data_IF_897143945867
#
_entry.id   IF_897143945867
#
_cell.length_a   1.000
_cell.length_b   1.000
_cell.length_c   1.000
_cell.angle_alpha   90.00
_cell.angle_beta   90.00
_cell.angle_gamma   90.00
#
_symmetry.space_group_name_H-M   'P 1'
#
loop_
_entity.id
_entity.type
_entity.pdbx_description
1 polymer ?
#
# COMPACT_ATOMS: atom_id res chain seq x y z
N UNK A 1 -16.10 19.61 -4.68
CA UNK A 1 -15.10 21.16 -3.45
C UNK A 1 -15.06 22.35 -4.46
N UNK A 2 -14.12 22.27 -5.30
CA UNK A 2 -13.91 23.27 -6.37
C UNK A 2 -14.22 23.23 -7.54
N UNK A 3 -15.57 22.36 -8.09
CA UNK A 3 -15.88 22.20 -9.72
C UNK A 3 -14.62 21.07 -10.07
N UNK A 4 -15.63 20.43 -10.78
CA UNK A 4 -15.03 19.24 -12.23
C UNK A 4 -13.93 19.40 -12.79
N UNK A 5 -14.04 20.67 -12.58
CA UNK A 5 -12.47 21.55 -13.71
C UNK A 5 -11.47 21.90 -12.86
N UNK A 6 -11.22 21.82 -11.95
CA UNK A 6 -9.99 21.74 -11.00
C UNK A 6 -9.80 20.65 -10.63
N UNK A 7 -10.49 19.91 -10.39
CA UNK A 7 -9.88 18.62 -10.38
C UNK A 7 -9.40 17.67 -11.13
N UNK A 8 -10.31 17.74 -12.49
CA UNK A 8 -9.29 17.55 -13.57
C UNK A 8 -8.35 17.93 -14.02
N UNK A 9 -7.97 19.38 -13.71
CA UNK A 9 -6.49 19.66 -14.02
C UNK A 9 -5.48 18.83 -12.80
N UNK A 10 -5.78 19.23 -11.86
CA UNK A 10 -4.89 18.58 -11.19
C UNK A 10 -4.66 16.86 -11.50
N UNK A 11 -5.41 15.91 -11.98
CA UNK A 11 -5.59 14.75 -12.16
C UNK A 11 -4.86 14.56 -13.81
N UNK A 12 -4.79 15.51 -14.39
CA UNK A 12 -4.17 15.47 -15.81
C UNK A 12 -2.72 15.71 -15.06
N UNK A 13 -2.52 16.61 -14.39
CA UNK A 13 -1.33 17.08 -14.18
C UNK A 13 -0.31 15.99 -13.65
N UNK A 14 -0.93 15.18 -12.35
CA UNK A 14 -0.25 14.03 -12.08
C UNK A 14 -0.18 13.04 -13.18
N UNK A 15 -0.55 12.78 -13.56
CA UNK A 15 -0.59 12.02 -14.82
C UNK A 15 0.08 12.04 -15.62
N UNK A 16 0.47 13.15 -15.94
CA UNK A 16 1.96 13.76 -17.08
C UNK A 16 2.99 13.56 -15.87
N UNK A 17 2.78 13.51 -14.33
CA UNK A 17 4.19 13.64 -13.75
C UNK A 17 4.85 12.14 -14.09
N UNK A 18 3.56 10.99 -13.62
CA UNK A 18 3.41 10.11 -13.97
C UNK A 18 4.35 9.46 -15.24
N UNK A 19 3.43 10.15 -16.15
CA UNK A 19 4.34 9.56 -17.90
C UNK A 19 5.54 9.96 -17.65
N UNK A 20 5.99 10.99 -16.88
CA UNK A 20 7.64 11.64 -17.37
C UNK A 20 8.55 10.57 -15.73
N UNK A 21 8.09 10.09 -15.42
CA UNK A 21 8.68 9.30 -14.35
C UNK A 21 9.06 7.89 -14.89
N UNK A 22 7.42 7.49 -15.15
CA UNK A 22 7.35 5.62 -15.43
C UNK A 22 6.98 5.27 -17.01
N UNK A 23 6.91 4.70 -17.66
CA UNK A 23 6.61 4.43 -18.66
C UNK A 23 5.07 3.46 -18.50
N UNK A 24 4.71 2.74 -17.34
CA UNK A 24 3.47 1.94 -16.97
C UNK A 24 2.49 2.42 -16.04
N UNK A 25 2.08 3.88 -16.27
CA UNK A 25 0.99 4.42 -15.71
C UNK A 25 -0.31 4.47 -16.26
N UNK A 26 -0.88 3.90 -15.08
CA UNK A 26 -2.80 3.62 -15.28
C UNK A 26 -3.22 4.67 -14.25
N UNK A 27 -4.84 4.71 -14.49
CA UNK A 27 -5.97 5.36 -13.86
C UNK A 27 -6.60 4.23 -13.41
N UNK A 28 -6.68 3.99 -12.01
CA UNK A 28 -7.59 2.70 -11.85
C UNK A 28 -8.84 3.23 -11.71
N UNK A 29 -9.38 4.20 -10.96
CA UNK A 29 -10.42 5.13 -10.51
C UNK A 29 -10.60 6.21 -10.15
N UNK A 30 -11.30 6.83 -10.11
CA UNK A 30 -11.35 8.67 -9.03
C UNK A 30 -10.02 9.25 -9.46
N UNK A 31 -9.35 9.37 -8.04
CA UNK A 31 -8.13 9.91 -8.19
C UNK A 31 -6.91 9.36 -7.65
N UNK A 32 -7.12 7.01 -7.59
CA UNK A 32 -6.53 6.50 -8.23
C UNK A 32 -5.36 5.94 -9.12
N UNK A 33 -3.91 5.81 -9.46
CA UNK A 33 -3.72 5.50 -9.79
C UNK A 33 -2.04 4.47 -9.62
N UNK A 34 -2.17 3.64 -10.68
CA UNK A 34 -0.90 2.51 -10.22
C UNK A 34 0.26 2.81 -11.26
N UNK A 35 1.50 2.23 -10.95
CA UNK A 35 2.56 1.70 -11.59
C UNK A 35 3.34 1.01 -11.75
N UNK A 36 3.47 0.28 -12.85
CA UNK A 36 4.32 -0.79 -12.95
C UNK A 36 5.48 -0.41 -13.45
N UNK A 37 6.72 -0.90 -12.90
CA UNK A 37 7.92 -1.22 -13.46
C UNK A 37 9.11 -2.88 -13.61
N UNK A 38 9.14 -2.84 -14.73
CA UNK A 38 9.31 -4.09 -15.16
C UNK A 38 11.35 -4.02 -14.84
N UNK A 39 11.88 -4.82 -14.71
CA UNK A 39 13.51 -4.99 -14.44
C UNK A 39 13.62 -4.12 -13.40
N UNK A 40 13.29 -3.26 -12.48
CA UNK A 40 13.65 -2.30 -11.43
C UNK A 40 13.35 -3.11 -10.09
N UNK A 41 14.44 -2.58 -9.68
CA UNK A 41 14.85 -3.02 -7.87
C UNK A 41 13.84 -2.53 -7.29
N UNK A 42 13.52 -2.55 -5.85
CA UNK A 42 12.84 -2.04 -4.92
C UNK A 42 13.16 -1.12 -4.55
N UNK A 43 14.33 -0.65 -3.97
CA UNK A 43 14.77 0.81 -3.78
C UNK A 43 15.10 2.03 -5.05
N UNK A 44 15.56 1.67 -6.59
CA UNK A 44 14.77 1.79 -8.07
C UNK A 44 13.79 2.70 -7.88
N UNK A 45 12.60 1.08 -7.75
CA UNK A 45 10.73 1.96 -7.37
C UNK A 45 10.74 2.83 -6.23
N UNK A 46 11.56 2.66 -5.58
CA UNK A 46 11.15 3.35 -4.35
C UNK A 46 11.51 5.13 -4.59
N UNK A 47 12.98 5.37 -5.39
CA UNK A 47 13.19 6.81 -5.46
C UNK A 47 12.60 7.17 -6.73
N UNK A 48 12.50 6.09 -7.79
CA UNK A 48 11.71 7.10 -8.52
C UNK A 48 10.12 7.68 -8.85
N UNK A 49 9.45 6.47 -7.52
CA UNK A 49 8.25 7.55 -6.68
C UNK A 49 8.00 8.33 -5.79
N UNK A 50 9.48 8.38 -5.23
CA UNK A 50 9.72 9.42 -4.34
C UNK A 50 10.17 10.90 -5.33
N UNK A 51 10.92 10.69 -6.39
CA UNK A 51 10.70 11.50 -7.61
C UNK A 51 9.70 11.97 -7.92
N UNK A 52 8.70 11.70 -7.78
CA UNK A 52 7.39 11.70 -8.69
C UNK A 52 6.42 12.26 -7.22
N UNK A 53 6.70 11.85 -6.19
CA UNK A 53 6.37 12.66 -4.71
C UNK A 53 6.41 13.88 -5.14
N UNK A 54 7.58 14.25 -4.77
CA UNK A 54 8.76 15.39 -4.45
C UNK A 54 8.02 16.05 -5.81
N UNK A 55 8.09 16.07 -6.93
CA UNK A 55 7.65 16.67 -8.14
C UNK A 55 5.95 17.15 -8.03
N UNK A 56 5.60 16.50 -7.81
CA UNK A 56 3.51 16.82 -7.28
C UNK A 56 3.63 17.94 -6.10
N UNK A 57 4.44 17.56 -5.20
CA UNK A 57 4.58 18.74 -3.83
C UNK A 57 5.30 19.60 -4.17
N UNK A 58 5.99 20.00 -5.17
CA UNK A 58 7.23 21.08 -5.97
C UNK A 58 5.78 22.01 -6.73
N UNK A 59 4.85 20.96 -7.50
CA UNK A 59 4.08 21.57 -8.42
C UNK A 59 2.71 22.08 -7.35
N UNK A 60 2.58 22.05 -5.98
CA UNK A 60 1.52 22.17 -5.21
C UNK A 60 0.26 23.50 -5.55
N UNK A 61 2.06 24.44 -5.60
CA UNK A 61 1.30 26.12 -5.41
C UNK A 61 0.80 26.47 -6.64
N UNK A 62 1.20 26.00 -8.02
CA UNK A 62 1.00 26.23 -9.45
C UNK A 62 0.05 25.09 -10.07
N UNK A 63 -0.99 24.75 -9.23
CA UNK A 63 -2.23 23.79 -9.94
C UNK A 63 -2.99 24.80 -9.86
N UNK A 64 -3.28 26.02 -9.42
CA UNK A 64 -4.19 27.05 -9.20
C UNK A 64 -5.38 26.74 -8.58
N UNK A 65 -5.04 25.78 -7.47
CA UNK A 65 -6.04 25.74 -6.48
C UNK A 65 -6.18 26.62 -5.88
N UNK A 66 -7.57 26.70 -5.93
CA UNK A 66 -7.69 28.37 -4.83
C UNK A 66 -7.71 27.93 -3.30
N UNK A 67 -7.21 29.25 -2.51
CA UNK A 67 -6.63 29.58 -0.98
C UNK A 67 -5.59 28.68 -0.74
N UNK A 68 -4.28 28.56 -2.02
CA UNK A 68 -3.20 28.13 -1.46
C UNK A 68 -3.40 27.17 -1.09
N UNK A 69 -4.63 25.86 -0.90
CA UNK A 69 -4.07 24.51 -0.93
C UNK A 69 -3.14 23.45 -1.24
N UNK A 70 -2.35 22.66 -0.67
CA UNK A 70 -1.49 21.94 -1.20
C UNK A 70 -2.23 20.85 -1.63
N UNK A 71 -1.64 20.28 -2.88
CA UNK A 71 -1.38 18.66 -3.51
C UNK A 71 -0.41 18.08 -3.17
N UNK A 72 -0.71 16.63 -2.75
CA UNK A 72 -0.06 15.62 -1.73
C UNK A 72 -0.49 14.26 -2.56
N UNK A 73 0.75 13.36 -3.08
CA UNK A 73 0.43 12.22 -3.17
C UNK A 73 0.99 11.24 -2.01
N UNK A 74 0.39 10.10 -1.89
CA UNK A 74 1.00 8.47 -0.82
C UNK A 74 1.05 8.03 -2.12
N UNK A 75 1.99 7.30 -1.92
CA UNK A 75 2.55 5.88 -2.61
C UNK A 75 2.54 4.98 -1.98
N UNK A 76 2.30 3.98 -2.17
CA UNK A 76 2.64 2.51 -1.66
C UNK A 76 3.45 1.56 -3.17
N UNK A 77 4.66 0.80 -2.78
CA UNK A 77 5.97 0.32 -3.44
C UNK A 77 6.04 -1.15 -3.06
N UNK A 78 5.22 -2.06 -3.87
CA UNK A 78 5.49 -3.29 -3.76
C UNK A 78 6.22 -4.22 -4.89
N UNK A 79 7.12 -5.03 -4.44
CA UNK A 79 8.45 -5.70 -5.86
C UNK A 79 8.05 -7.22 -5.40
N UNK A 80 8.15 -8.12 -7.06
CA UNK A 80 8.07 -9.22 -7.03
C UNK A 80 9.43 -9.82 -7.11
N UNK A 81 9.71 -11.03 -6.53
CA UNK A 81 9.08 -11.82 -5.86
C UNK A 81 8.86 -11.37 -4.53
N UNK A 82 9.28 -10.63 -3.76
CA UNK A 82 10.13 -10.13 -2.43
C UNK A 82 8.58 -10.16 -1.69
N UNK A 83 7.11 -9.03 -1.83
CA UNK A 83 6.33 -8.89 -1.70
C UNK A 83 5.24 -10.08 -1.94
N UNK A 84 5.18 -10.10 -3.15
CA UNK A 84 4.25 -11.40 -3.90
C UNK A 84 4.78 -12.24 -5.06
N UNK A 85 4.53 -13.21 -5.21
CA UNK A 85 4.88 -13.31 -6.64
C UNK A 85 3.98 -13.85 -7.67
N UNK A 86 2.61 -13.05 -7.56
CA UNK A 86 1.77 -12.88 -8.32
C UNK A 86 1.20 -11.52 -8.59
N UNK A 87 0.69 -11.04 -9.47
CA UNK A 87 0.01 -10.01 -9.94
C UNK A 87 -1.16 -9.42 -8.62
N UNK A 88 -1.84 -9.65 -8.41
CA UNK A 88 -2.76 -9.71 -6.75
C UNK A 88 -2.09 -9.45 -5.49
N UNK A 89 -1.69 -10.40 -5.42
CA UNK A 89 -0.52 -10.33 -4.18
C UNK A 89 0.79 -8.96 -4.45
N UNK A 90 0.75 -8.56 -5.20
CA UNK A 90 1.59 -7.28 -5.66
C UNK A 90 0.65 -6.30 -5.41
N UNK A 91 -0.42 -5.90 -6.06
CA UNK A 91 -1.43 -5.20 -5.68
C UNK A 91 -1.85 -4.93 -4.14
N UNK A 92 -2.05 -5.74 -3.34
CA UNK A 92 -2.32 -6.13 -1.97
C UNK A 92 -1.24 -5.96 -1.19
N UNK A 93 -0.24 -5.92 -1.87
CA UNK A 93 0.94 -5.42 -1.01
C UNK A 93 0.89 -4.00 -1.02
N UNK A 94 1.33 -3.40 -2.28
CA UNK A 94 1.38 -2.03 -3.23
C UNK A 94 -0.10 -1.56 -1.89
N UNK A 95 -1.38 -2.01 -1.80
CA UNK A 95 -2.44 -1.08 -1.37
C UNK A 95 -2.15 -0.88 0.25
N UNK A 96 -1.30 -2.05 0.66
CA UNK A 96 -1.35 -2.34 2.72
C UNK A 96 -0.31 -1.33 2.61
N UNK A 97 0.90 -1.51 1.93
CA UNK A 97 1.82 0.23 1.98
C UNK A 97 1.02 1.24 2.01
N UNK A 98 0.63 1.66 0.74
CA UNK A 98 -0.25 3.35 0.61
C UNK A 98 -1.00 3.45 1.97
N UNK A 99 -1.76 2.38 2.25
CA UNK A 99 -2.69 2.47 3.39
C UNK A 99 -1.67 2.78 4.90
N UNK A 100 -0.74 2.73 5.27
CA UNK A 100 0.08 2.57 6.28
C UNK A 100 0.88 3.81 6.09
N UNK A 101 1.16 3.86 4.70
CA UNK A 101 1.90 5.67 4.43
C UNK A 101 0.28 6.80 4.69
N UNK A 102 -0.45 6.34 4.23
CA UNK A 102 -1.93 7.61 4.63
C UNK A 102 -1.95 7.62 6.32
N UNK A 103 -2.28 6.61 7.39
CA UNK A 103 -2.09 6.52 8.40
C UNK A 103 -0.73 7.04 8.93
N UNK A 104 0.23 6.90 8.51
CA UNK A 104 1.67 7.74 9.47
C UNK A 104 1.98 9.07 8.81
N UNK A 105 0.82 9.69 8.08
CA UNK A 105 1.06 10.88 7.91
C UNK A 105 0.77 11.83 6.44
N UNK A 106 0.49 10.69 5.49
CA UNK A 106 0.21 10.75 3.66
C UNK A 106 1.78 11.54 3.96
N UNK A 107 1.53 12.28 2.52
CA UNK A 107 2.65 12.78 1.68
C UNK A 107 4.04 11.57 1.76
N UNK A 108 3.87 11.00 0.93
CA UNK A 108 4.98 10.21 1.79
C UNK A 108 5.78 8.78 0.35
N UNK A 109 6.81 8.08 0.36
CA UNK A 109 6.31 6.63 -0.07
C UNK A 109 7.02 5.49 0.75
N UNK A 110 5.62 4.97 0.79
CA UNK A 110 5.45 3.56 2.01
C UNK A 110 6.18 2.49 1.34
N UNK A 111 6.62 1.40 1.92
CA UNK A 111 7.03 0.15 1.54
C UNK A 111 6.22 -0.94 2.46
N UNK A 112 5.80 -2.20 2.09
CA UNK A 112 5.52 -3.46 2.64
C UNK A 112 6.62 -3.04 3.75
N UNK A 113 5.78 -3.50 5.42
CA UNK A 113 6.54 -4.06 6.14
C UNK A 113 7.19 -5.16 5.54
N UNK A 114 8.14 -5.18 5.92
CA UNK A 114 9.30 -6.19 5.95
C UNK A 114 9.01 -7.37 7.19
N UNK A 115 7.75 -7.80 7.50
CA UNK A 115 7.22 -8.82 8.66
C UNK A 115 7.88 -9.51 8.82
N UNK A 116 9.29 -10.11 8.76
CA UNK A 116 10.27 -10.80 9.21
C UNK A 116 8.85 -11.93 10.08
N UNK A 117 8.85 -13.41 9.44
CA UNK A 117 7.89 -14.21 10.27
C UNK A 117 8.72 -14.90 11.04
N UNK A 118 8.69 -14.13 12.58
CA UNK A 118 9.59 -15.03 13.36
C UNK A 118 8.41 -15.63 14.21
N UNK A 119 9.44 -17.10 14.59
CA UNK A 119 8.63 -18.22 15.74
C UNK A 119 8.20 -17.75 16.63
N UNK A 120 7.19 -18.03 17.04
CA UNK A 120 6.81 -17.92 18.45
C UNK A 120 6.06 -19.31 19.11
N UNK A 121 6.79 -19.32 20.21
CA UNK A 121 6.39 -20.92 20.87
C UNK A 121 5.27 -20.35 21.49
N UNK A 122 4.32 -21.08 21.07
CA UNK A 122 2.78 -20.96 22.21
C UNK A 122 2.06 -22.61 22.28
N UNK A 123 1.52 -22.82 23.58
CA UNK A 123 0.64 -24.17 23.90
C UNK A 123 -0.51 -23.98 23.79
N UNK A 124 -1.09 -24.59 23.06
CA UNK A 124 -2.97 -24.61 22.81
C UNK A 124 -3.17 -26.02 22.81
N UNK A 125 -4.45 -26.35 23.49
CA UNK A 125 -5.26 -27.66 24.01
C UNK A 125 -5.39 -28.11 22.69
N UNK A 126 -5.02 -29.53 22.72
CA UNK A 126 -5.33 -30.32 21.58
C UNK A 126 -6.43 -30.47 20.54
N UNK A 127 -7.84 -30.20 21.85
CA UNK A 127 -9.01 -29.32 20.60
C UNK A 127 -9.04 -28.51 20.03
N UNK A 128 -7.91 -27.57 20.44
CA UNK A 128 -8.01 -25.66 19.71
C UNK A 128 -7.74 -26.11 18.10
N UNK A 129 -6.41 -26.89 18.48
CA UNK A 129 -5.15 -27.49 16.97
C UNK A 129 -6.08 -28.41 16.06
N UNK A 130 -6.91 -29.45 16.89
CA UNK A 130 -7.78 -30.24 15.84
C UNK A 130 -9.12 -29.26 15.24
N UNK A 131 -9.54 -28.20 15.83
CA UNK A 131 -10.42 -27.35 15.64
C UNK A 131 -9.88 -26.86 14.10
N UNK A 132 -8.77 -25.89 14.72
CA UNK A 132 -7.91 -25.33 13.57
C UNK A 132 -7.56 -26.05 12.02
N UNK A 133 -7.28 -27.10 12.52
CA UNK A 133 -6.96 -28.25 11.05
C UNK A 133 -7.97 -28.25 10.05
N UNK A 134 -9.34 -28.59 10.53
CA UNK A 134 -10.54 -28.73 10.12
C UNK A 134 -11.10 -27.55 9.49
N UNK A 135 -10.76 -26.36 10.15
CA UNK A 135 -11.56 -24.85 9.68
C UNK A 135 -10.79 -24.70 8.31
N UNK A 136 -9.08 -24.89 8.55
CA UNK A 136 -7.73 -24.48 7.16
C UNK A 136 -8.20 -25.40 6.52
N UNK A 137 -8.73 -26.89 6.34
CA UNK A 137 -9.08 -27.45 5.56
C UNK A 137 -10.51 -27.32 4.37
N UNK A 138 -11.22 -26.63 5.37
CA UNK A 138 -12.77 -26.27 5.27
C UNK A 138 -12.37 -25.34 4.22
N UNK A 139 -11.12 -23.87 4.52
CA UNK A 139 -11.23 -22.78 3.95
C UNK A 139 -10.36 -22.81 3.08
N UNK A 140 -10.02 -23.95 2.84
CA UNK A 140 -8.72 -24.21 1.73
C UNK A 140 -7.41 -23.08 2.45
N UNK A 141 -7.33 -22.80 3.46
CA UNK A 141 -6.17 -21.94 3.72
C UNK A 141 -5.17 -22.55 4.77
N UNK A 142 -3.65 -22.01 5.22
CA UNK A 142 -2.54 -22.39 5.51
C UNK A 142 -3.36 -22.29 7.56
N UNK A 143 -3.23 -23.27 8.31
CA UNK A 143 -3.34 -22.87 9.68
C UNK A 143 -2.78 -21.30 9.79
N UNK A 144 -1.34 -21.06 9.90
CA UNK A 144 -0.85 -20.30 10.25
C UNK A 144 -1.26 -18.66 9.44
N UNK A 145 -2.19 -18.63 8.49
CA UNK A 145 -3.11 -17.55 8.26
C UNK A 145 -4.79 -17.34 8.78
N UNK A 146 -5.06 -18.48 9.13
CA UNK A 146 -6.04 -18.31 10.75
C UNK A 146 -5.69 -17.73 11.73
N UNK A 147 -4.63 -18.19 12.09
CA UNK A 147 -4.33 -18.04 13.60
C UNK A 147 -3.45 -16.44 13.56
N UNK A 148 -2.98 -16.14 12.44
CA UNK A 148 -2.65 -13.99 12.27
C UNK A 148 -3.25 -13.33 11.86
N UNK A 149 -4.94 -14.30 11.55
CA UNK A 149 -6.05 -13.31 11.51
C UNK A 149 -6.64 -12.79 12.97
N UNK A 150 -6.89 -14.26 13.34
CA UNK A 150 -7.14 -14.23 14.83
C UNK A 150 -6.08 -12.94 15.93
N UNK A 151 -4.92 -13.41 15.11
CA UNK A 151 -4.06 -12.11 16.36
C UNK A 151 -4.48 -10.86 15.52
N UNK A 152 -5.08 -10.72 14.35
CA UNK A 152 -5.12 -9.23 14.09
C UNK A 152 -6.97 -8.77 14.86
N UNK A 153 -7.24 -9.50 14.63
CA UNK A 153 -8.75 -9.51 15.44
C UNK A 153 -8.51 -9.21 16.92
N UNK A 154 -7.50 -9.81 17.68
CA UNK A 154 -6.77 -9.98 18.72
C UNK A 154 -6.72 -8.11 18.94
N UNK A 155 -6.11 -7.52 18.03
CA UNK A 155 -5.44 -6.18 18.56
C UNK A 155 -6.12 -5.53 17.96
N UNK A 156 -6.93 -5.33 17.28
CA UNK A 156 -8.46 -4.68 16.93
C UNK A 156 -9.53 -4.53 18.17
N UNK A 157 -9.91 -5.93 18.88
CA UNK A 157 -10.33 -5.40 19.80
C UNK A 157 -9.64 -4.70 21.12
N UNK A 158 -8.30 -5.15 21.34
CA UNK A 158 -7.73 -4.29 22.23
C UNK A 158 -7.48 -2.68 21.91
N UNK A 159 -7.61 -2.45 20.35
CA UNK A 159 -7.04 -0.80 20.14
C UNK A 159 -5.40 -0.99 20.47
N UNK A 160 -4.21 -2.30 20.16
CA UNK A 160 -3.09 -2.18 19.85
C UNK A 160 -2.99 -1.52 18.68
N UNK A 161 -2.54 -0.87 18.27
CA UNK A 161 -2.30 0.37 17.10
C UNK A 161 -0.60 0.02 16.90
N UNK A 162 -0.09 -0.47 15.69
CA UNK A 162 1.22 -1.02 15.70
C UNK A 162 1.80 -0.14 15.89
N UNK A 163 3.13 -0.85 17.36
CA UNK A 163 3.83 -0.04 18.02
C UNK A 163 5.08 -0.99 17.06
N UNK A 164 5.93 0.04 15.98
CA UNK A 164 7.58 -0.40 15.95
C UNK A 164 7.67 -1.20 14.55
#
# INVERSE_FOLDING_TARGET
EFGHEVGDAVLKQVAQFIRETASGGYRLSGDEFAVVMEGVSLEQGFLRMEQLRSSVERAATSFGVPDGREIHITVGVAQSPRDAKDLRGLMEAADAALESGKESGRNQVALPSNEEMVMKSCYYPASQVRKLKVLAERLGRKESQLLREGLDEIFRKYDVIRET
#
